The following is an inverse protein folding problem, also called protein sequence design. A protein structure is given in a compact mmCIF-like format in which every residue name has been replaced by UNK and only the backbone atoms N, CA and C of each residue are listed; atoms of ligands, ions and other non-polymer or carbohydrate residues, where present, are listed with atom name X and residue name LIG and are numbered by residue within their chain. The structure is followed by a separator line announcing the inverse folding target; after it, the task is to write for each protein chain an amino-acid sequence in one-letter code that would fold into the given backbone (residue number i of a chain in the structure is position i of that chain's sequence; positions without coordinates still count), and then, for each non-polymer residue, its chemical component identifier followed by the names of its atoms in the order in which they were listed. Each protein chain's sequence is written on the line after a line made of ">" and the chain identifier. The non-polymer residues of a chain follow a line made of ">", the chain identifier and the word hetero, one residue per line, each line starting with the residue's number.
data_IF_441286877794
#
_entry.id   IF_441286877794
#
_cell.length_a   1.000
_cell.length_b   1.000
_cell.length_c   1.000
_cell.angle_alpha   90.00
_cell.angle_beta   90.00
_cell.angle_gamma   90.00
#
_symmetry.space_group_name_H-M   'P 1'
#
loop_
_entity.id
_entity.type
_entity.pdbx_description
1 polymer ?
#
# COMPACT_ATOMS: atom_id res chain seq x y z
N UNK A 1 -1.49 -11.69 -0.75
CA UNK A 1 -1.82 -12.50 0.35
C UNK A 1 -0.41 -12.19 1.43
N UNK A 2 -0.32 -12.62 2.72
CA UNK A 2 1.00 -12.19 2.85
C UNK A 2 1.08 -13.84 4.14
N UNK A 3 2.15 -14.80 4.14
CA UNK A 3 2.07 -15.42 5.27
C UNK A 3 2.44 -15.29 6.56
N UNK A 4 1.66 -15.34 7.73
CA UNK A 4 2.32 -15.63 8.94
C UNK A 4 3.74 -16.89 9.63
N UNK A 5 4.10 -15.89 10.84
CA UNK A 5 4.84 -17.65 10.63
C UNK A 5 5.10 -18.47 11.03
N UNK A 6 3.45 -18.57 11.57
CA UNK A 6 2.78 -19.55 12.25
C UNK A 6 2.07 -20.32 11.63
N UNK A 7 2.31 -20.60 10.02
CA UNK A 7 1.92 -20.79 8.65
C UNK A 7 0.51 -20.55 8.30
N UNK A 8 -0.03 -19.74 9.07
CA UNK A 8 -1.63 -19.11 8.54
C UNK A 8 -1.06 -18.05 7.74
N UNK A 9 -2.04 -18.12 6.86
CA UNK A 9 -2.18 -17.13 5.43
C UNK A 9 -3.11 -16.31 5.42
N UNK A 10 -2.74 -14.79 5.15
CA UNK A 10 -3.74 -13.65 5.37
C UNK A 10 -4.14 -13.19 4.01
N UNK A 11 -5.62 -13.02 3.79
CA UNK A 11 -6.04 -13.22 2.05
C UNK A 11 -6.84 -11.67 2.06
N UNK A 12 -6.12 -11.22 1.52
CA UNK A 12 -7.62 -9.76 1.35
C UNK A 12 -8.68 -10.02 0.05
N UNK A 13 -9.65 -9.83 0.26
CA UNK A 13 -10.57 -9.70 -0.38
C UNK A 13 -11.35 -8.42 -1.16
N UNK A 14 -11.36 -7.94 -2.17
CA UNK A 14 -11.09 -7.05 -2.82
C UNK A 14 -12.80 -5.98 -2.15
N UNK A 15 -13.74 -7.00 -2.08
CA UNK A 15 -15.35 -6.27 -1.79
C UNK A 15 -14.74 -5.76 -0.26
N UNK A 16 -13.40 -5.55 0.83
CA UNK A 16 -13.21 -5.47 2.24
C UNK A 16 -13.06 -5.97 3.13
N UNK A 17 -12.43 -7.37 2.99
CA UNK A 17 -12.63 -8.42 3.78
C UNK A 17 -11.23 -9.20 3.64
N UNK A 18 -10.62 -8.74 5.41
CA UNK A 18 -9.33 -9.88 4.89
C UNK A 18 -10.39 -11.68 5.98
N UNK A 19 -9.15 -12.32 5.48
CA UNK A 19 -9.51 -13.64 5.51
C UNK A 19 -8.31 -14.31 5.61
N UNK A 20 -8.48 -15.40 6.49
CA UNK A 20 -7.65 -15.92 7.11
C UNK A 20 -7.61 -17.48 6.69
N UNK A 21 -6.46 -18.11 6.16
CA UNK A 21 -6.63 -19.70 5.80
C UNK A 21 -5.67 -19.99 6.98
N UNK A 22 -6.04 -21.43 7.42
CA UNK A 22 -5.28 -22.23 8.71
C UNK A 22 -4.92 -23.94 8.09
N UNK A 23 -4.42 -24.54 8.69
CA UNK A 23 -3.90 -25.59 7.83
C UNK A 23 -4.62 -26.09 6.51
N UNK A 24 -4.35 -24.88 5.96
CA UNK A 24 -5.36 -24.98 4.24
C UNK A 24 -6.28 -24.84 3.96
N UNK A 25 -7.23 -24.57 5.02
CA UNK A 25 -8.41 -24.42 5.09
C UNK A 25 -8.82 -23.30 5.62
N UNK A 26 -9.37 -22.45 4.92
CA UNK A 26 -10.24 -20.75 4.71
C UNK A 26 -11.43 -21.06 5.99
N UNK A 27 -10.76 -19.72 7.24
CA UNK A 27 -11.47 -20.11 8.49
C UNK A 27 -12.98 -19.13 8.24
N UNK A 28 -13.97 -19.44 7.70
CA UNK A 28 -15.31 -19.33 8.04
C UNK A 28 -15.64 -18.09 8.18
N UNK A 29 -15.33 -17.40 9.31
CA UNK A 29 -15.12 -16.01 9.49
C UNK A 29 -14.03 -15.16 8.68
N UNK A 30 -14.36 -13.94 8.49
CA UNK A 30 -13.80 -12.67 8.54
C UNK A 30 -13.18 -11.99 9.37
N UNK A 31 -12.03 -11.46 9.33
CA UNK A 31 -11.62 -10.86 10.67
C UNK A 31 -12.20 -9.62 10.32
N UNK A 32 -12.66 -8.80 12.09
CA UNK A 32 -12.91 -8.04 12.72
C UNK A 32 -12.43 -6.80 12.65
N UNK A 33 -12.38 -5.26 12.95
CA UNK A 33 -11.78 -4.47 13.29
C UNK A 33 -11.04 -3.99 12.35
N UNK A 34 -11.66 -4.09 10.77
CA UNK A 34 -10.95 -3.45 10.15
C UNK A 34 -11.61 -2.04 9.72
N UNK A 35 -10.37 -0.44 9.37
CA UNK A 35 -11.46 0.52 9.03
C UNK A 35 -12.48 0.19 7.55
N UNK A 36 -13.35 1.35 7.53
CA UNK A 36 -14.06 1.35 6.33
C UNK A 36 -13.70 1.35 5.23
N UNK A 37 -13.79 0.55 4.22
CA UNK A 37 -13.01 0.46 3.13
C UNK A 37 -13.97 0.70 1.99
N UNK A 38 -14.01 0.96 0.99
CA UNK A 38 -14.98 1.83 -0.17
C UNK A 38 -14.52 0.69 -1.18
N UNK A 39 -15.61 0.43 -1.37
CA UNK A 39 -14.79 -0.64 -2.53
C UNK A 39 -15.58 -0.25 -4.07
N UNK A 40 -14.64 0.50 -4.78
CA UNK A 40 -15.75 0.74 -5.91
C UNK A 40 -14.53 0.75 -6.92
N UNK A 41 -14.98 0.25 -8.46
CA UNK A 41 -14.12 -0.05 -9.51
C UNK A 41 -12.95 -0.79 -9.10
N UNK A 42 -11.99 -0.43 -9.18
CA UNK A 42 -10.70 -1.00 -8.96
C UNK A 42 -10.13 -0.93 -7.53
N UNK A 43 -10.91 -0.23 -6.89
CA UNK A 43 -10.33 -0.30 -4.96
C UNK A 43 -11.16 -1.14 -4.73
N UNK A 44 -10.82 -1.10 -3.23
CA UNK A 44 -11.29 -1.81 -2.05
C UNK A 44 -10.70 -2.50 -1.39
N UNK A 45 -10.50 -3.49 -0.30
CA UNK A 45 -9.13 -3.85 0.47
C UNK A 45 -8.43 -4.37 -0.79
N UNK A 46 -7.20 -4.04 -0.89
CA UNK A 46 -6.00 -4.71 -1.26
C UNK A 46 -4.91 -5.14 -1.10
N UNK A 47 -3.95 -4.68 -0.44
CA UNK A 47 -2.30 -5.40 0.07
C UNK A 47 -2.49 -5.45 1.27
N UNK A 48 -1.98 -6.90 1.66
CA UNK A 48 -1.49 -7.28 2.99
C UNK A 48 -0.03 -7.35 3.00
N UNK A 49 0.65 -6.72 3.92
CA UNK A 49 2.07 -7.16 4.69
C UNK A 49 2.46 -7.30 5.90
N UNK A 50 3.11 -8.22 6.28
CA UNK A 50 3.55 -7.99 7.42
C UNK A 50 4.84 -7.49 7.55
N UNK A 51 4.96 -7.04 8.94
CA UNK A 51 6.42 -6.54 9.33
C UNK A 51 7.69 -7.99 9.13
N UNK A 52 8.61 -6.89 9.00
CA UNK A 52 10.03 -8.09 8.89
C UNK A 52 10.24 -8.76 10.51
N UNK A 53 10.16 -8.05 10.95
CA UNK A 53 10.36 -8.38 13.12
C UNK A 53 8.77 -9.23 13.54
N UNK A 54 7.79 -9.38 12.28
CA UNK A 54 6.58 -9.61 13.28
C UNK A 54 6.16 -10.61 14.45
N UNK A 55 7.84 -11.55 14.75
CA UNK A 55 7.52 -12.31 15.55
C UNK A 55 7.55 -11.76 16.89
N UNK A 56 8.14 -10.26 16.92
CA UNK A 56 8.15 -9.42 18.16
C UNK A 56 7.60 -8.29 18.29
N UNK A 57 7.02 -7.55 17.26
CA UNK A 57 5.90 -7.02 16.95
C UNK A 57 4.08 -6.89 16.92
N UNK A 58 4.48 -8.09 16.19
CA UNK A 58 2.87 -8.34 15.65
C UNK A 58 2.17 -7.59 14.66
N UNK A 59 2.99 -6.63 14.10
CA UNK A 59 2.10 -5.42 13.40
C UNK A 59 2.13 -5.99 12.04
N UNK A 60 1.02 -5.89 11.33
CA UNK A 60 0.52 -6.31 9.65
C UNK A 60 0.02 -4.87 8.98
N UNK A 61 0.15 -4.84 7.77
CA UNK A 61 0.07 -3.47 7.25
C UNK A 61 -1.46 -3.99 6.40
N UNK A 62 -1.90 -3.25 6.13
CA UNK A 62 -3.24 -3.48 5.02
C UNK A 62 -3.00 -2.03 4.10
N UNK A 63 -3.51 -2.18 2.85
CA UNK A 63 -3.59 -0.83 2.15
C UNK A 63 -5.09 -0.72 1.66
N UNK A 64 -5.64 -0.03 1.31
CA UNK A 64 -7.45 0.17 0.68
C UNK A 64 -7.28 1.44 0.03
N UNK A 65 -8.58 1.23 -0.51
CA UNK A 65 -9.21 2.37 -1.01
C UNK A 65 -10.62 3.14 -0.06
N UNK A 66 -9.89 4.06 0.44
CA UNK A 66 -10.94 5.24 1.82
C UNK A 66 -11.65 6.17 1.13
N UNK A 67 -12.82 6.63 0.77
CA UNK A 67 -13.62 7.54 0.84
C UNK A 67 -13.35 9.06 1.75
N UNK A 68 -13.37 10.17 1.61
CA UNK A 68 -12.60 11.36 1.90
C UNK A 68 -13.30 12.50 1.11
N UNK A 69 -13.17 13.77 2.11
CA UNK A 69 -13.09 15.00 1.24
C UNK A 69 -13.11 14.77 -0.49
N UNK A 70 -13.64 15.08 -1.60
CA UNK A 70 -13.27 14.76 -2.82
C UNK A 70 -13.48 14.01 -3.27
N UNK A 71 -13.67 12.66 -2.72
CA UNK A 71 -13.37 11.21 -3.34
C UNK A 71 -13.18 10.12 -2.79
N UNK A 72 -12.20 9.54 -3.70
CA UNK A 72 -11.71 8.19 -3.13
C UNK A 72 -10.21 8.07 -3.13
N UNK A 73 -9.29 7.88 -2.38
CA UNK A 73 -8.04 7.39 -2.16
C UNK A 73 -7.38 6.40 -1.35
N UNK A 74 -5.91 5.96 -1.71
CA UNK A 74 -5.27 4.88 -0.94
C UNK A 74 -4.74 5.45 0.03
N UNK A 75 -5.44 4.56 1.37
CA UNK A 75 -4.76 5.05 2.61
C UNK A 75 -3.68 3.43 2.77
N UNK A 76 -3.54 3.79 4.04
CA UNK A 76 -2.29 2.66 5.06
C UNK A 76 -2.78 2.35 6.32
N UNK A 77 -2.95 1.31 6.61
CA UNK A 77 -2.92 1.23 8.19
C UNK A 77 -2.07 -0.36 8.09
N UNK A 78 -1.47 0.23 9.86
CA UNK A 78 -0.94 -1.26 10.46
C UNK A 78 -1.82 -1.46 11.65
N UNK A 79 -1.58 -2.78 11.83
CA UNK A 79 -2.47 -3.46 13.19
C UNK A 79 -2.02 -4.99 13.39
N UNK A 80 -2.63 -5.11 14.68
CA UNK A 80 -2.16 -6.16 15.72
C UNK A 80 -3.24 -7.37 15.05
N UNK A 81 -3.15 -8.75 14.91
CA UNK A 81 -4.65 -9.61 14.84
C UNK A 81 -4.34 -10.24 16.34
N UNK A 82 -5.27 -9.58 16.96
CA UNK A 82 -6.01 -10.91 18.21
C UNK A 82 -6.98 -11.89 17.83
N UNK A 83 -6.55 -13.04 17.78
CA UNK A 83 -7.71 -14.06 17.14
C UNK A 83 -8.34 -13.98 16.11
N UNK A 84 -9.90 -13.20 15.94
CA UNK A 84 -10.24 -13.20 14.30
C UNK A 84 -10.48 -11.12 14.46
N UNK A 85 -9.83 -11.03 15.32
CA UNK A 85 -10.15 -9.00 15.42
C UNK A 85 -8.59 -8.30 15.42
N UNK A 86 -8.98 -7.19 13.96
CA UNK A 86 -7.29 -6.20 14.20
C UNK A 86 -7.94 -5.21 15.25
N UNK A 87 -6.47 -5.24 15.70
CA UNK A 87 -6.01 -4.22 17.14
C UNK A 87 -5.13 -3.59 16.66
N UNK A 88 -5.21 -2.27 18.12
CA UNK A 88 -4.53 -1.42 17.66
C UNK A 88 -3.85 -0.95 16.49
N UNK A 89 -5.19 -0.23 15.41
CA UNK A 89 -4.87 0.29 14.65
C UNK A 89 -4.65 1.45 14.01
N UNK A 90 -3.88 1.58 13.53
CA UNK A 90 -2.85 3.10 13.72
C UNK A 90 -3.01 3.79 11.87
N UNK A 91 -3.49 4.60 11.21
CA UNK A 91 -3.03 4.74 9.97
C UNK A 91 -2.12 5.57 9.83
N UNK A 92 -0.67 4.80 8.86
CA UNK A 92 0.54 5.40 8.50
C UNK A 92 0.24 6.03 7.14
N UNK A 93 -0.27 5.99 6.17
CA UNK A 93 -0.87 6.64 4.84
C UNK A 93 -1.60 7.26 4.70
N UNK A 94 -1.43 8.21 4.38
CA UNK A 94 -3.22 9.09 3.49
C UNK A 94 -2.90 9.54 2.03
N UNK A 95 -3.07 8.99 0.96
CA UNK A 95 -3.54 9.90 -0.24
C UNK A 95 -4.16 11.67 0.15
N UNK A 96 -3.89 12.41 -0.07
CA UNK A 96 -4.50 13.47 0.84
C UNK A 96 -5.57 14.21 -0.44
N UNK A 97 -5.29 13.97 -1.25
CA UNK A 97 -5.85 14.76 -3.09
C UNK A 97 -6.20 13.39 -2.94
N UNK A 98 -7.63 13.18 -2.70
CA UNK A 98 -8.76 12.49 -2.95
C UNK A 98 -9.63 12.77 -4.33
N UNK A 99 -9.71 12.07 -5.07
CA UNK A 99 -10.32 12.25 -6.89
C UNK A 99 -12.16 11.34 -6.35
N UNK A 100 -13.05 11.24 -7.39
CA UNK A 100 -13.57 10.56 -8.15
C UNK A 100 -13.25 9.55 -8.71
N UNK A 101 -14.15 8.84 -8.99
CA UNK A 101 -14.10 7.72 -9.71
C UNK A 101 -13.23 6.43 -9.38
N UNK A 102 -13.25 5.54 -9.87
CA UNK A 102 -12.87 3.90 -8.83
C UNK A 102 -11.56 3.59 -10.20
N UNK A 103 -10.29 4.13 -10.44
CA UNK A 103 -9.34 3.54 -10.91
C UNK A 103 -7.97 4.03 -10.58
N UNK A 104 -7.34 3.35 -10.73
CA UNK A 104 -5.53 3.35 -10.48
C UNK A 104 -5.07 3.54 -9.57
N UNK A 105 -5.50 2.82 -8.34
CA UNK A 105 -5.49 3.45 -6.91
C UNK A 105 -3.83 2.72 -6.49
N UNK A 106 -2.84 1.90 -7.19
CA UNK A 106 -1.75 1.35 -6.86
C UNK A 106 -2.05 0.20 -5.72
N UNK A 107 -1.34 0.62 -4.73
CA UNK A 107 -1.90 0.03 -3.60
C UNK A 107 -0.47 -1.12 -2.72
N UNK A 108 0.57 -1.48 -3.38
CA UNK A 108 1.30 -2.06 -3.48
C UNK A 108 2.27 -1.76 -1.88
N UNK A 109 2.22 -2.76 -0.89
CA UNK A 109 2.98 -2.69 -0.25
C UNK A 109 4.42 -3.89 -0.03
N UNK A 110 5.80 -3.27 0.25
CA UNK A 110 6.95 -3.88 0.02
C UNK A 110 8.05 -3.78 1.37
N UNK A 111 8.32 -4.33 2.13
CA UNK A 111 9.47 -3.86 3.32
C UNK A 111 10.74 -4.15 2.58
N UNK A 112 11.74 -3.19 2.78
CA UNK A 112 13.16 -3.45 1.92
C UNK A 112 13.50 -3.87 3.08
N UNK A 113 15.27 -4.44 2.57
CA UNK A 113 16.18 -5.02 3.46
C UNK A 113 16.56 -4.16 4.74
N UNK A 114 15.70 -2.50 4.88
CA UNK A 114 16.46 -1.57 5.13
C UNK A 114 15.74 -1.81 6.31
N UNK A 115 14.33 -1.94 6.38
CA UNK A 115 13.42 -1.54 7.21
C UNK A 115 12.36 -0.19 6.23
N UNK A 116 12.61 0.14 5.31
CA UNK A 116 11.76 0.71 4.85
C UNK A 116 10.21 0.43 4.56
N UNK A 117 9.14 1.03 4.43
CA UNK A 117 7.97 0.47 3.53
C UNK A 117 7.98 1.12 2.76
N UNK A 118 7.57 0.80 1.34
CA UNK A 118 7.03 1.19 0.21
C UNK A 118 5.97 0.97 0.10
N UNK A 119 5.45 2.19 -0.98
CA UNK A 119 3.44 2.32 -1.14
C UNK A 119 3.59 2.43 -2.81
N UNK A 120 2.83 1.80 -3.35
CA UNK A 120 2.43 2.43 -4.56
C UNK A 120 1.16 3.46 -4.91
N UNK A 121 1.24 4.12 -5.23
CA UNK A 121 -0.23 5.05 -5.74
C UNK A 121 -0.12 5.66 -7.05
N UNK A 122 -1.36 4.65 -7.60
CA UNK A 122 -1.49 5.64 -9.10
C UNK A 122 -1.99 6.95 -9.17
N UNK A 123 -2.01 7.55 -10.36
CA UNK A 123 -2.32 9.04 -10.65
C UNK A 123 -3.71 9.32 -10.77
N UNK A 124 -4.94 8.17 -10.72
CA UNK A 124 -6.66 8.11 -10.19
C UNK A 124 -6.97 8.51 -11.77
N UNK A 125 -6.34 8.46 -12.68
CA UNK A 125 -7.11 8.89 -13.98
C UNK A 125 -7.10 10.26 -14.61
N UNK A 126 -5.99 11.37 -13.97
CA UNK A 126 -5.79 12.48 -14.24
C UNK A 126 -4.26 12.51 -14.23
N UNK A 127 -3.78 12.10 -15.42
CA UNK A 127 -2.50 11.89 -15.80
C UNK A 127 -1.52 13.09 -15.26
N UNK A 128 -2.00 14.42 -15.81
CA UNK A 128 -0.88 15.84 -15.36
C UNK A 128 -0.46 15.36 -13.02
N UNK A 129 -1.64 14.82 -12.52
CA UNK A 129 -0.98 14.41 -11.43
C UNK A 129 -0.07 13.60 -10.87
N UNK A 130 0.56 12.71 -11.96
CA UNK A 130 1.69 12.18 -11.75
C UNK A 130 3.03 12.88 -11.76
N UNK A 131 3.19 13.98 -12.17
CA UNK A 131 4.62 14.46 -12.45
C UNK A 131 4.12 16.71 -11.82
N UNK A 132 2.75 15.92 -10.26
CA UNK A 132 2.62 17.00 -9.62
C UNK A 132 3.27 16.46 -8.02
N UNK A 133 4.24 17.00 -7.83
CA UNK A 133 4.92 16.32 -6.72
C UNK A 133 4.39 16.90 -5.38
N UNK A 134 3.30 18.01 -5.43
CA UNK A 134 2.54 18.18 -3.81
C UNK A 134 1.20 17.34 -3.68
N UNK A 135 1.06 16.30 -4.70
CA UNK A 135 0.71 15.01 -5.07
C UNK A 135 1.11 13.97 -4.45
N UNK A 136 0.40 13.27 -3.83
CA UNK A 136 1.08 11.40 -4.06
C UNK A 136 0.32 10.67 -4.89
N UNK A 137 -0.54 11.11 -5.89
CA UNK A 137 -0.66 10.29 -7.02
C UNK A 137 0.24 10.17 -8.01
N UNK A 138 0.20 9.39 -8.69
CA UNK A 138 1.28 9.14 -9.67
C UNK A 138 2.45 8.61 -8.89
N UNK A 139 2.67 8.36 -7.49
CA UNK A 139 3.75 8.64 -6.82
C UNK A 139 4.37 6.49 -6.35
N UNK A 140 5.98 6.49 -6.34
CA UNK A 140 6.02 5.23 -4.86
C UNK A 140 6.29 6.03 -3.99
N UNK A 141 5.91 5.94 -2.73
CA UNK A 141 5.90 6.14 -1.75
C UNK A 141 7.19 5.60 -0.60
N UNK A 142 7.61 5.91 0.25
CA UNK A 142 8.59 5.38 1.25
C UNK A 142 8.73 6.01 2.68
N UNK A 143 8.37 5.30 3.40
CA UNK A 143 8.38 5.52 5.02
C UNK A 143 9.15 4.69 5.60
N UNK A 144 9.22 5.05 6.77
CA UNK A 144 9.56 3.89 8.30
C UNK A 144 8.43 3.00 8.34
N UNK A 145 8.48 1.84 8.95
CA UNK A 145 7.53 1.25 9.43
C UNK A 145 6.20 1.39 10.70
N UNK A 146 6.36 2.90 11.20
CA UNK A 146 5.61 3.69 11.94
C UNK A 146 5.06 4.80 10.94
N UNK A 147 5.16 4.87 9.47
CA UNK A 147 4.72 6.18 9.14
C UNK A 147 5.49 7.64 8.87
N UNK A 148 6.50 7.39 9.72
CA UNK A 148 7.62 8.91 9.78
C UNK A 148 8.30 8.64 8.54
N UNK A 149 8.71 9.64 8.06
CA UNK A 149 9.56 10.03 6.91
C UNK A 149 10.48 10.28 6.98
N UNK A 150 11.39 9.13 6.48
CA UNK A 150 13.21 9.22 5.87
C UNK A 150 13.63 10.55 5.82
N UNK A 151 14.74 10.63 6.93
CA UNK A 151 15.14 12.17 6.74
C UNK A 151 15.72 12.15 5.02
N UNK A 152 16.35 11.07 4.94
CA UNK A 152 16.83 10.59 3.14
C UNK A 152 16.13 10.62 1.90
N UNK A 153 14.76 10.52 2.43
CA UNK A 153 14.08 11.19 1.46
C UNK A 153 13.99 11.79 -0.19
N UNK A 154 14.16 11.76 -1.10
CA UNK A 154 15.02 13.24 -2.10
C UNK A 154 14.31 14.48 -2.03
N UNK A 155 13.08 14.11 -1.91
CA UNK A 155 12.23 15.47 -1.32
C UNK A 155 11.84 16.24 -0.36
N UNK A 156 12.74 15.79 0.91
CA UNK A 156 11.99 16.17 2.26
C UNK A 156 12.94 17.82 2.28
N UNK A 157 13.70 17.97 1.51
CA UNK A 157 14.53 19.24 1.42
C UNK A 157 13.63 20.28 0.59
N UNK A 158 12.93 19.99 -0.15
CA UNK A 158 12.10 20.45 -1.58
C UNK A 158 11.19 21.25 -1.24
N UNK A 159 11.10 22.79 -1.51
CA UNK A 159 9.77 23.18 -1.16
C UNK A 159 8.23 22.80 -1.80
N UNK A 160 7.27 22.95 -1.48
CA UNK A 160 5.90 22.63 -2.28
C UNK A 160 6.15 21.29 -3.12
N UNK A 161 6.83 20.47 -2.25
CA UNK A 161 6.69 18.74 -2.49
C UNK A 161 6.43 18.10 -1.08
N UNK A 162 5.54 16.56 -1.48
CA UNK A 162 5.50 15.60 0.03
C UNK A 162 6.86 14.80 0.14
N UNK A 163 7.02 15.23 1.05
CA UNK A 163 8.54 14.56 1.91
C UNK A 163 8.54 12.61 1.53
N UNK A 164 7.30 12.39 1.67
CA UNK A 164 7.08 11.08 1.40
C UNK A 164 7.45 10.21 0.31
N UNK A 165 7.39 10.91 -0.95
CA UNK A 165 7.94 10.60 -2.22
C UNK A 165 9.01 10.01 -2.56
N UNK A 166 9.09 8.87 -2.76
CA UNK A 166 10.42 8.48 -3.21
C UNK A 166 10.75 8.67 -5.03
N UNK A 167 9.39 7.88 -5.77
CA UNK A 167 9.55 8.52 -7.08
C UNK A 167 8.25 8.82 -7.62
N UNK A 168 8.06 9.32 -8.97
CA UNK A 168 6.88 10.09 -9.66
C UNK A 168 7.09 10.01 -10.76
N UNK A 169 6.11 10.19 -11.59
CA UNK A 169 5.35 9.79 -12.46
C UNK A 169 4.96 7.93 -13.23
N UNK A 170 4.23 8.00 -12.54
CA UNK A 170 3.43 6.48 -12.40
C UNK A 170 2.44 6.62 -12.99
N UNK A 171 1.97 5.67 -13.81
CA UNK A 171 0.51 5.31 -13.97
C UNK A 171 -0.20 4.14 -12.97
N UNK A 172 -0.27 3.57 -13.23
CA UNK A 172 -0.57 2.90 -12.15
C UNK A 172 -0.35 1.61 -11.92
N UNK A 173 0.88 1.58 -10.64
CA UNK A 173 1.72 0.48 -10.46
C UNK A 173 0.88 -0.41 -9.78
N UNK A 174 1.17 -1.95 -10.19
CA UNK A 174 -0.01 -3.04 -9.60
C UNK A 174 1.73 -3.80 -8.95
N UNK A 175 2.82 -4.33 -9.42
CA UNK A 175 3.63 -5.02 -8.54
C UNK A 175 4.75 -4.58 -8.18
N UNK A 176 5.42 -5.15 -6.84
CA UNK A 176 6.76 -4.47 -6.44
C UNK A 176 7.42 -5.51 -5.50
N UNK A 177 8.61 -5.72 -5.85
CA UNK A 177 9.46 -6.41 -5.47
C UNK A 177 11.05 -6.60 -4.98
N UNK A 178 11.39 -6.38 -3.72
CA UNK A 178 13.12 -6.62 -4.37
C UNK A 178 13.71 -7.75 -5.32
N UNK A 179 14.53 -7.06 -6.01
CA UNK A 179 15.72 -8.17 -6.83
C UNK A 179 16.28 -8.97 -5.32
N UNK A 180 15.94 -10.34 -5.46
CA UNK A 180 16.64 -11.59 -4.87
C UNK A 180 18.31 -11.19 -4.30
N UNK A 181 19.18 -10.29 -5.15
CA UNK A 181 20.76 -10.32 -5.21
C UNK A 181 21.21 -9.07 -4.80
N UNK A 182 20.68 -8.10 -5.67
CA UNK A 182 20.52 -6.71 -5.12
C UNK A 182 19.96 -5.68 -4.08
N UNK A 183 18.93 -6.44 -3.88
CA UNK A 183 17.70 -5.84 -3.27
C UNK A 183 17.17 -4.82 -3.40
N UNK A 184 17.44 -4.40 -5.15
CA UNK A 184 16.57 -3.09 -5.67
C UNK A 184 15.43 -3.16 -5.30
N UNK A 185 14.24 -1.98 -5.36
CA UNK A 185 13.42 -1.95 -5.49
C UNK A 185 12.59 -2.40 -6.98
N UNK A 186 12.00 -3.00 -7.58
CA UNK A 186 11.54 -3.19 -8.78
C UNK A 186 9.85 -3.28 -8.82
N UNK A 187 9.04 -2.60 -9.39
CA UNK A 187 7.53 -2.16 -9.50
C UNK A 187 7.37 -2.30 -11.42
N UNK A 188 6.16 -2.86 -11.18
CA UNK A 188 5.58 -2.84 -12.52
C UNK A 188 4.04 -1.98 -12.59
N UNK A 189 3.72 -1.51 -13.52
CA UNK A 189 2.85 -0.88 -14.23
C UNK A 189 2.10 -0.87 -15.46
N UNK A 190 0.92 -0.42 -15.64
CA UNK A 190 -0.46 -0.80 -16.74
C UNK A 190 0.13 0.81 -17.40
N UNK A 191 0.50 0.72 -18.28
CA UNK A 191 0.20 1.53 -19.72
C UNK A 191 -1.23 1.86 -19.99
N UNK A 192 -1.54 3.16 -20.97
CA UNK A 192 -2.65 3.27 -21.41
C UNK A 192 -3.61 1.71 -21.85
N UNK A 193 -2.87 1.84 -23.70
CA UNK A 193 -3.26 0.46 -24.64
C UNK A 193 -1.75 0.23 -25.40
N UNK A 194 -1.25 -0.78 -24.23
CA UNK A 194 -0.17 -0.70 -23.93
C UNK A 194 0.77 -0.28 -23.54
N UNK A 195 2.34 -0.43 -23.67
CA UNK A 195 3.18 0.36 -22.61
C UNK A 195 2.99 0.17 -21.01
N UNK A 196 3.10 -0.79 -20.79
CA UNK A 196 3.10 -1.59 -19.44
C UNK A 196 4.89 -1.57 -18.96
N UNK A 197 5.40 -1.05 -18.31
CA UNK A 197 6.83 -1.34 -17.96
C UNK A 197 7.26 -2.01 -16.39
N UNK A 198 8.63 -1.95 -16.89
CA UNK A 198 8.97 -2.38 -15.09
C UNK A 198 10.02 -1.40 -15.38
N UNK A 199 9.75 -0.95 -13.90
CA UNK A 199 10.83 0.00 -13.34
C UNK A 199 11.67 -0.44 -12.18
N UNK A 200 13.24 0.48 -12.40
CA UNK A 200 13.88 -0.37 -11.50
C UNK A 200 14.86 1.12 -10.74
N UNK A 201 14.46 1.09 -9.21
CA UNK A 201 14.83 2.28 -8.21
C UNK A 201 15.79 1.80 -7.47
#
# INVERSE_FOLDING_TARGET
>A
MAFLPDGRVLITERPGRLRIIEGGRLIPKAVTGLPQIAAVGQGGLLDVAIHPNYLENGWIYLSFSAEGKGGLGTEVVRGRLRGMQLVDVETIFKVEKKSSGGRHFGSRLLFDRKGYLYITSGERGDRPRAQDLDDHAGSVIRLHDDGSVPADNPFVKRPNTKPEIYSYGHRNPQGMTLHPETGEVWTHEHGPQGGDEINIR
#
